data_IF_587969641957
#
_entry.id   IF_587969641957
#
_cell.length_a   1.000
_cell.length_b   1.000
_cell.length_c   1.000
_cell.angle_alpha   90.00
_cell.angle_beta   90.00
_cell.angle_gamma   90.00
#
_symmetry.space_group_name_H-M   'P 1'
#
loop_
_entity.id
_entity.type
_entity.pdbx_description
1 polymer ?
#
# COMPACT_ATOMS: atom_id res chain seq x y z
N UNK A 1 37.72 -36.38 -4.66
CA UNK A 1 37.97 -35.48 -3.78
C UNK A 1 37.13 -34.24 -4.97
N UNK A 2 36.17 -34.36 -4.57
CA UNK A 2 34.48 -33.65 -4.45
C UNK A 2 34.73 -32.15 -3.79
N UNK A 3 34.24 -31.00 -5.11
CA UNK A 3 34.71 -29.96 -4.68
C UNK A 3 33.12 -29.33 -3.70
N UNK A 4 32.96 -29.02 -2.89
CA UNK A 4 31.99 -28.21 -2.00
C UNK A 4 31.12 -27.29 -2.93
N UNK A 5 30.12 -27.71 -2.89
CA UNK A 5 28.67 -26.82 -3.39
C UNK A 5 28.56 -25.28 -2.78
N UNK A 6 28.33 -24.40 -3.83
CA UNK A 6 28.52 -23.24 -3.50
C UNK A 6 26.95 -22.91 -2.94
N UNK A 7 26.63 -22.83 -1.71
CA UNK A 7 25.21 -23.08 -0.77
C UNK A 7 24.92 -20.79 -0.63
N UNK A 8 25.79 -20.26 -1.00
CA UNK A 8 25.96 -18.87 -0.79
C UNK A 8 24.83 -18.16 -2.15
N UNK A 9 25.84 -18.46 -3.29
CA UNK A 9 24.74 -17.88 -4.29
C UNK A 9 23.41 -18.50 -4.97
N UNK A 10 23.02 -19.43 -4.19
CA UNK A 10 21.38 -19.94 -4.18
C UNK A 10 20.74 -19.12 -3.44
N UNK A 11 20.52 -18.59 -2.04
CA UNK A 11 19.87 -17.78 -1.10
C UNK A 11 19.97 -16.11 -1.55
N UNK A 12 21.22 -15.57 -2.17
CA UNK A 12 21.25 -14.65 -2.53
C UNK A 12 20.25 -14.93 -4.21
N UNK A 13 20.16 -15.59 -4.85
CA UNK A 13 19.13 -15.24 -6.13
C UNK A 13 17.55 -16.01 -5.64
N UNK A 14 17.23 -16.48 -4.52
CA UNK A 14 15.96 -15.83 -4.05
C UNK A 14 15.31 -15.06 -3.81
N UNK A 15 16.06 -13.84 -3.02
CA UNK A 15 15.84 -12.81 -2.10
C UNK A 15 16.11 -11.64 -3.61
N UNK A 16 16.50 -12.39 -4.42
CA UNK A 16 16.13 -10.90 -5.74
C UNK A 16 15.46 -11.48 -7.00
N UNK A 17 14.54 -12.13 -6.61
CA UNK A 17 13.39 -12.82 -7.92
C UNK A 17 11.94 -12.89 -7.16
N UNK A 18 11.73 -11.38 -6.29
CA UNK A 18 10.55 -11.28 -6.33
C UNK A 18 9.91 -11.46 -7.85
N UNK A 19 8.87 -12.36 -7.54
CA UNK A 19 8.09 -12.61 -9.42
C UNK A 19 6.88 -11.26 -9.14
N UNK A 20 7.36 -10.96 -10.44
CA UNK A 20 6.11 -9.74 -10.76
C UNK A 20 4.14 -9.68 -9.79
N UNK A 21 3.97 -11.35 -9.91
CA UNK A 21 3.40 -11.78 -8.77
C UNK A 21 3.51 -11.24 -7.84
N UNK A 22 4.64 -11.27 -6.90
CA UNK A 22 4.95 -10.87 -5.36
C UNK A 22 4.38 -9.39 -5.38
N UNK A 23 5.10 -8.46 -5.84
CA UNK A 23 4.57 -7.63 -6.43
C UNK A 23 3.27 -6.79 -6.40
N UNK A 24 2.96 -7.15 -7.47
CA UNK A 24 1.10 -7.49 -7.72
C UNK A 24 0.29 -7.84 -6.12
N UNK A 25 1.02 -8.95 -5.56
CA UNK A 25 0.43 -9.17 -3.75
C UNK A 25 0.39 -8.24 -2.91
N UNK A 26 1.74 -7.94 -2.81
CA UNK A 26 1.88 -6.45 -1.54
C UNK A 26 1.19 -5.56 -2.40
N UNK A 27 0.94 -4.99 -3.65
CA UNK A 27 0.43 -3.86 -4.06
C UNK A 27 -1.02 -4.27 -3.73
N UNK A 28 -1.23 -4.98 -3.95
CA UNK A 28 -3.39 -5.54 -3.37
C UNK A 28 -3.43 -5.04 -2.12
N UNK A 29 -2.40 -6.21 -1.00
CA UNK A 29 -2.27 -5.63 0.42
C UNK A 29 -2.29 -4.21 0.65
N UNK A 30 -1.45 -3.45 0.11
CA UNK A 30 -1.22 -1.88 0.67
C UNK A 30 -2.84 -1.16 0.25
N UNK A 31 -3.82 -1.76 -1.42
CA UNK A 31 -5.01 -0.73 -1.80
C UNK A 31 -5.46 -1.21 -0.83
N UNK A 32 -5.85 -2.74 -0.36
CA UNK A 32 -7.04 -3.20 0.50
C UNK A 32 -6.88 -2.13 1.42
N UNK A 33 -6.14 -2.21 2.14
CA UNK A 33 -5.14 -1.54 3.20
C UNK A 33 -5.52 0.60 3.30
N UNK A 34 -5.27 0.82 2.53
CA UNK A 34 -5.68 2.14 2.26
C UNK A 34 -6.59 2.87 1.68
N UNK A 35 -7.55 1.81 0.82
CA UNK A 35 -8.70 2.00 0.20
C UNK A 35 -9.71 1.76 0.87
N UNK A 36 -10.03 0.21 1.61
CA UNK A 36 -11.15 -0.35 1.53
C UNK A 36 -10.92 0.23 3.22
N UNK A 37 -10.26 -0.72 3.94
CA UNK A 37 -9.99 -0.45 5.18
C UNK A 37 -10.10 0.43 5.72
N UNK A 38 -9.23 1.74 5.23
CA UNK A 38 -9.09 3.16 5.23
C UNK A 38 -10.71 3.84 5.47
N UNK A 39 -11.30 3.78 4.20
CA UNK A 39 -12.38 4.04 4.16
C UNK A 39 -13.41 3.44 5.02
N UNK A 40 -13.70 2.13 5.40
CA UNK A 40 -14.33 1.85 6.03
C UNK A 40 -14.66 2.55 7.56
N UNK A 41 -12.69 2.19 7.91
CA UNK A 41 -12.62 2.97 9.43
C UNK A 41 -12.81 4.56 9.49
N UNK A 42 -12.50 5.54 8.46
CA UNK A 42 -13.41 6.79 8.29
C UNK A 42 -14.37 7.03 8.31
N UNK A 43 -15.32 6.22 8.07
CA UNK A 43 -16.88 6.43 7.91
C UNK A 43 -17.80 5.95 9.41
N UNK A 44 -16.87 4.73 10.04
CA UNK A 44 -17.41 4.74 11.43
C UNK A 44 -16.55 5.52 12.24
N UNK A 45 -15.22 5.80 12.06
CA UNK A 45 -15.16 7.06 13.32
C UNK A 45 -15.75 8.74 12.89
N UNK A 46 -16.30 9.07 11.37
CA UNK A 46 -17.17 10.30 11.27
C UNK A 46 -18.94 9.81 11.97
N UNK A 47 -19.27 8.34 11.96
CA UNK A 47 -20.19 8.34 12.55
C UNK A 47 -20.46 8.01 14.04
N UNK A 48 -18.74 7.88 14.80
CA UNK A 48 -19.26 7.78 16.18
C UNK A 48 -18.54 9.26 16.82
N UNK A 49 -17.78 9.82 16.26
CA UNK A 49 -17.23 10.88 16.54
C UNK A 49 -17.55 12.53 16.31
N UNK A 50 -18.05 12.19 14.80
CA UNK A 50 -18.41 13.11 13.61
C UNK A 50 -17.34 13.97 12.81
N UNK A 51 -17.97 14.18 12.12
CA UNK A 51 -17.30 14.50 10.60
C UNK A 51 -15.53 15.51 10.50
N UNK A 52 -16.13 16.17 12.38
CA UNK A 52 -15.06 17.39 12.64
C UNK A 52 -13.43 16.69 13.26
N UNK A 53 -14.00 15.31 13.72
CA UNK A 53 -12.40 14.52 14.19
C UNK A 53 -11.62 14.27 12.86
N UNK A 54 -12.07 14.15 11.25
CA UNK A 54 -11.16 14.19 9.99
C UNK A 54 -10.17 15.36 9.81
N UNK A 55 -9.08 15.04 9.64
CA UNK A 55 -8.03 15.66 9.19
C UNK A 55 -7.97 16.14 8.36
N UNK A 56 -8.17 14.89 7.39
CA UNK A 56 -8.39 14.81 5.88
C UNK A 56 -9.16 15.59 5.26
N UNK A 57 -8.68 17.31 4.77
CA UNK A 57 -10.15 17.84 3.77
C UNK A 57 -11.06 17.32 2.90
N UNK A 58 -10.03 16.38 1.98
CA UNK A 58 -10.51 15.49 0.78
C UNK A 58 -11.16 14.42 1.36
N UNK A 59 -10.88 13.52 2.31
CA UNK A 59 -11.88 12.57 2.91
C UNK A 59 -13.25 13.14 3.50
N UNK A 60 -12.80 13.81 4.53
CA UNK A 60 -13.98 14.81 5.31
C UNK A 60 -15.13 15.32 3.72
N UNK A 61 -14.52 16.05 2.94
CA UNK A 61 -15.25 16.36 1.75
C UNK A 61 -16.09 14.96 0.83
N UNK A 62 -15.44 13.92 1.10
CA UNK A 62 -15.52 13.28 0.41
C UNK A 62 -16.98 12.13 0.82
N UNK A 63 -16.81 12.20 2.17
CA UNK A 63 -17.64 11.35 3.32
C UNK A 63 -18.89 12.18 3.68
N UNK A 64 -19.34 13.64 2.88
CA UNK A 64 -20.46 14.23 2.87
C UNK A 64 -21.03 14.06 1.50
N UNK A 65 -20.52 13.14 0.38
CA UNK A 65 -20.90 13.05 -0.95
C UNK A 65 -21.94 11.55 -0.81
N UNK A 66 -23.02 12.07 -1.89
CA UNK A 66 -23.49 10.10 -2.14
C UNK A 66 -22.41 9.09 -2.30
N UNK A 67 -23.14 7.84 -1.58
CA UNK A 67 -22.25 6.63 -1.33
C UNK A 67 -20.97 6.02 -2.62
N UNK A 68 -22.13 6.26 -3.87
CA UNK A 68 -21.48 5.88 -5.35
C UNK A 68 -20.45 7.19 -5.75
N UNK A 69 -20.85 8.23 -5.43
CA UNK A 69 -19.08 8.87 -5.30
C UNK A 69 -18.18 8.63 -4.67
N UNK A 70 -18.68 8.07 -3.48
CA UNK A 70 -17.62 7.81 -2.11
C UNK A 70 -17.08 6.55 -3.29
N UNK A 71 -17.74 5.54 -3.02
CA UNK A 71 -16.99 3.98 -3.70
C UNK A 71 -16.46 4.27 -5.31
N UNK A 72 -16.85 4.76 -6.28
CA UNK A 72 -16.62 5.35 -7.25
C UNK A 72 -14.94 5.86 -7.32
N UNK A 73 -15.11 7.00 -6.47
CA UNK A 73 -13.37 7.67 -6.49
C UNK A 73 -12.28 6.40 -5.59
N UNK A 74 -13.12 5.56 -5.27
CA UNK A 74 -11.93 4.76 -4.57
C UNK A 74 -11.95 3.81 -5.38
N UNK A 75 -12.75 3.08 -5.84
CA UNK A 75 -12.49 2.23 -7.30
C UNK A 75 -11.76 3.11 -8.15
N UNK A 76 -11.50 4.04 -8.46
CA UNK A 76 -10.72 5.19 -9.66
C UNK A 76 -9.41 5.29 -9.01
N UNK A 77 -9.39 5.46 -8.07
CA UNK A 77 -8.33 5.41 -7.12
C UNK A 77 -7.36 4.17 -7.12
N UNK A 78 -8.07 2.60 -7.22
CA UNK A 78 -7.28 1.47 -7.14
C UNK A 78 -6.67 1.10 -8.97
N UNK A 79 -7.56 1.19 -9.61
CA UNK A 79 -7.69 1.60 -11.34
C UNK A 79 -6.20 1.94 -11.51
N UNK A 80 -6.04 3.56 -11.27
CA UNK A 80 -5.22 3.95 -11.24
C UNK A 80 -3.67 4.20 -11.14
N UNK A 81 -3.78 3.67 -9.75
CA UNK A 81 -2.88 2.93 -8.66
C UNK A 81 -2.48 1.63 -9.73
N UNK A 82 -3.14 0.39 -9.91
CA UNK A 82 -2.79 0.00 -10.26
C UNK A 82 -2.05 -0.15 -11.97
N UNK A 83 -2.78 0.49 -12.77
CA UNK A 83 -2.26 0.88 -14.34
C UNK A 83 -0.81 1.88 -13.80
N UNK A 84 -0.40 2.70 -12.88
CA UNK A 84 0.86 2.95 -12.55
C UNK A 84 1.97 2.10 -12.53
N UNK A 85 1.57 1.35 -11.64
CA UNK A 85 2.24 -0.17 -11.04
C UNK A 85 2.74 -0.89 -12.34
N UNK A 86 1.71 -0.88 -12.89
CA UNK A 86 2.00 -1.72 -14.18
C UNK A 86 3.29 -1.32 -14.97
N UNK A 87 3.12 0.35 -14.84
CA UNK A 87 3.99 1.07 -15.62
C UNK A 87 5.22 1.20 -15.11
N UNK A 88 5.38 1.03 -13.78
CA UNK A 88 6.77 1.03 -12.74
C UNK A 88 7.54 -0.34 -13.33
N UNK A 89 6.65 -1.42 -13.46
CA UNK A 89 7.36 -2.68 -13.23
C UNK A 89 8.08 -3.10 -14.73
N UNK A 90 7.38 -2.30 -16.09
CA UNK A 90 7.68 -2.10 -17.24
C UNK A 90 9.27 -1.47 -17.23
N UNK A 91 8.91 -0.50 -16.53
CA UNK A 91 10.48 0.23 -16.14
C UNK A 91 11.31 -0.50 -15.42
N UNK A 92 10.88 -1.11 -14.91
CA UNK A 92 12.15 -2.16 -13.80
C UNK A 92 12.89 -3.45 -14.83
N UNK A 93 11.78 -3.62 -15.53
CA UNK A 93 12.24 -4.92 -16.20
C UNK A 93 12.82 -4.34 -17.65
N UNK A 94 12.57 -2.99 -17.95
CA UNK A 94 13.99 -2.36 -19.12
C UNK A 94 15.02 -1.96 -18.40
N UNK A 95 15.31 -1.99 -17.15
CA UNK A 95 16.46 -1.78 -16.26
C UNK A 95 17.85 -3.07 -16.57
N UNK A 96 18.84 -2.75 -16.50
CA UNK A 96 20.05 -4.06 -16.35
C UNK A 96 21.08 -3.42 -15.46
N UNK A 97 21.68 -4.40 -14.60
CA UNK A 97 22.52 -4.56 -14.26
C UNK A 97 22.59 -4.31 -12.61
N UNK A 98 23.49 -3.29 -11.89
CA UNK A 98 23.16 -2.68 -10.59
C UNK A 98 21.88 -2.02 -10.40
N UNK A 99 21.71 -0.99 -11.47
CA UNK A 99 20.67 -0.21 -11.68
C UNK A 99 19.02 -0.66 -11.69
N UNK A 100 19.16 -2.04 -12.18
CA UNK A 100 18.05 -2.49 -11.80
C UNK A 100 17.82 -3.31 -10.16
N UNK A 101 18.68 -3.79 -10.00
CA UNK A 101 19.18 -4.09 -8.20
C UNK A 101 18.50 -3.08 -7.11
N UNK A 102 19.39 -1.89 -7.41
CA UNK A 102 18.60 -0.47 -6.69
C UNK A 102 17.70 -0.40 -6.89
N UNK A 103 17.27 -0.23 -7.96
CA UNK A 103 15.65 -0.14 -7.69
C UNK A 103 14.40 -1.30 -7.65
N UNK A 104 14.92 -2.46 -8.16
CA UNK A 104 13.92 -3.33 -7.11
C UNK A 104 13.77 -3.03 -5.37
N UNK A 105 15.13 -3.23 -5.38
CA UNK A 105 14.97 -2.94 -3.27
C UNK A 105 14.25 -1.76 -2.97
N UNK A 106 14.52 -0.59 -4.06
CA UNK A 106 13.31 0.25 -3.77
C UNK A 106 11.81 0.68 -4.05
N UNK A 107 12.08 -0.31 -5.01
CA UNK A 107 10.17 -0.79 -4.78
C UNK A 107 9.77 -1.65 -4.05
N UNK A 108 10.26 -2.79 -3.44
CA UNK A 108 10.14 -3.47 -2.33
C UNK A 108 9.81 -2.93 -0.93
N UNK A 109 10.77 -1.75 -0.71
CA UNK A 109 11.31 -0.91 0.45
C UNK A 109 9.68 0.20 0.45
N UNK A 110 9.43 0.73 -0.85
CA UNK A 110 8.33 1.30 -1.38
C UNK A 110 6.64 1.15 -0.33
N UNK A 111 7.01 -0.37 -1.18
CA UNK A 111 5.76 -1.42 -0.92
C UNK A 111 5.34 -1.81 0.59
N UNK A 112 6.45 -2.14 0.87
CA UNK A 112 6.69 -1.90 2.93
C UNK A 112 6.27 -1.27 3.44
N UNK A 113 6.75 0.33 2.80
CA UNK A 113 6.24 1.23 3.95
C UNK A 113 4.73 1.60 3.29
N UNK A 114 4.19 1.23 1.92
CA UNK A 114 2.61 1.72 1.96
C UNK A 114 1.61 0.57 2.84
N UNK A 115 2.25 -0.68 2.99
CA UNK A 115 1.11 -1.49 3.80
C UNK A 115 1.44 -1.21 5.51
N UNK A 116 2.85 -0.71 5.86
CA UNK A 116 3.15 -0.37 7.35
C UNK A 116 1.86 1.45 7.34
N UNK A 117 2.10 2.14 6.24
CA UNK A 117 1.62 3.24 6.21
C UNK A 117 -0.10 3.28 6.33
N UNK A 118 -0.80 2.10 5.93
CA UNK A 118 -1.92 1.90 5.96
C UNK A 118 -2.34 1.24 7.29
N UNK A 119 -1.14 0.57 7.39
CA UNK A 119 -1.90 -0.43 9.14
C UNK A 119 -1.52 0.84 10.30
N UNK A 120 -0.83 1.98 9.89
CA UNK A 120 -0.68 3.05 10.36
C UNK A 120 -1.52 4.11 10.55
N UNK A 121 -2.75 4.12 9.61
CA UNK A 121 -3.94 5.30 9.61
C UNK A 121 -4.89 4.38 10.24
N UNK A 122 -5.11 3.14 9.64
CA UNK A 122 -6.35 1.73 10.56
C UNK A 122 -5.50 2.07 12.21
N UNK A 123 -4.51 1.85 12.53
CA UNK A 123 -4.52 1.95 13.78
C UNK A 123 -5.18 3.71 14.48
N UNK A 124 -5.12 4.51 13.84
CA UNK A 124 -5.35 5.98 14.34
C UNK A 124 -6.38 5.90 14.14
N UNK A 125 -7.11 5.72 12.97
CA UNK A 125 -8.91 5.71 12.87
C UNK A 125 -9.18 4.97 14.04
N UNK A 126 -8.84 3.41 14.54
CA UNK A 126 -9.04 2.69 15.63
C UNK A 126 -9.02 3.68 16.83
N UNK A 127 -7.85 4.12 16.86
CA UNK A 127 -7.73 5.61 18.29
C UNK A 127 -8.48 5.99 18.11
N UNK A 128 -9.01 6.65 17.41
CA UNK A 128 -10.18 7.70 17.28
C UNK A 128 -11.65 6.71 18.03
N UNK A 129 -11.60 5.66 17.12
CA UNK A 129 -13.18 5.02 17.70
C UNK A 129 -12.86 4.49 19.11
N UNK A 130 -12.17 4.28 19.92
CA UNK A 130 -11.98 3.63 20.55
C UNK A 130 -12.19 4.42 21.96
N UNK A 131 -10.85 5.89 22.02
CA UNK A 131 -10.16 6.84 22.90
C UNK A 131 -10.94 8.02 22.00
N UNK A 132 -11.66 8.32 21.24
CA UNK A 132 -11.94 9.79 20.75
C UNK A 132 -10.99 10.32 20.60
N UNK A 133 -9.72 10.06 20.83
CA UNK A 133 -8.30 11.39 20.24
C UNK A 133 -7.19 10.63 19.04
N UNK A 134 -7.03 10.62 17.84
CA UNK A 134 -5.84 10.82 17.56
C UNK A 134 -4.83 10.50 17.47
N UNK A 135 -4.19 9.77 16.70
CA UNK A 135 -2.48 9.68 17.34
C UNK A 135 -1.98 10.69 16.03
N UNK A 136 -2.48 11.77 15.92
CA UNK A 136 -2.05 12.50 14.87
C UNK A 136 -2.86 13.98 15.26
#
# INVERSE_FOLDING_TARGET
MEPPVSGSNQRQSTILRARPTEYWGWLAVALFLLLTVDLLTSMYAAAAVGLHAEANPIMAWLLVQPLWILVGTHVVAAVVSAIAFEGILRLLNRSTGTGQRLFAVSLECWLGCLVAFGLFLFANNVSVIVHGMSLL
#
